data_IF_362022522252
#
_entry.id   IF_362022522252
#
_cell.length_a   1.000
_cell.length_b   1.000
_cell.length_c   1.000
_cell.angle_alpha   90.00
_cell.angle_beta   90.00
_cell.angle_gamma   90.00
#
_symmetry.space_group_name_H-M   'P 1'
#
loop_
_entity.id
_entity.type
_entity.pdbx_description
1 polymer ?
#
# COMPACT_ATOMS: atom_id res chain seq x y z
N UNK A 1 -1.41 -44.26 -12.25
CA UNK A 1 -1.40 -43.22 -11.69
C UNK A 1 -2.38 -41.84 -12.44
N UNK A 2 -2.90 -42.05 -10.67
CA UNK A 2 -4.22 -40.93 -10.49
C UNK A 2 -3.54 -39.14 -10.54
N UNK A 3 -3.99 -38.93 -11.56
CA UNK A 3 -3.53 -37.46 -11.09
C UNK A 3 -4.73 -36.61 -9.97
N UNK A 4 -3.74 -35.60 -8.92
CA UNK A 4 -4.75 -35.49 -7.72
C UNK A 4 -5.09 -33.90 -8.09
N UNK A 5 -6.33 -33.71 -8.59
CA UNK A 5 -7.30 -32.70 -9.04
C UNK A 5 -6.84 -31.46 -8.17
N UNK A 6 -6.19 -30.70 -8.80
CA UNK A 6 -5.87 -29.39 -7.87
C UNK A 6 -7.08 -28.65 -8.01
N UNK A 7 -7.84 -27.84 -6.78
CA UNK A 7 -8.82 -27.00 -6.60
C UNK A 7 -8.61 -25.37 -7.00
N UNK A 8 -9.32 -25.27 -7.99
CA UNK A 8 -9.49 -24.02 -8.96
C UNK A 8 -9.18 -23.02 -7.50
N UNK A 9 -8.58 -21.70 -7.70
CA UNK A 9 -8.16 -21.12 -7.16
C UNK A 9 -9.28 -20.13 -6.27
N UNK A 10 -10.09 -19.76 -5.48
CA UNK A 10 -10.94 -19.39 -4.85
C UNK A 10 -10.84 -18.08 -5.56
N UNK A 11 -11.87 -17.35 -5.46
CA UNK A 11 -12.06 -16.28 -6.02
C UNK A 11 -12.38 -15.27 -4.67
N UNK A 12 -11.43 -15.14 -3.76
CA UNK A 12 -12.04 -13.80 -2.91
C UNK A 12 -12.03 -13.01 -3.30
N UNK A 13 -13.46 -12.49 -3.30
CA UNK A 13 -13.89 -10.99 -3.43
C UNK A 13 -12.75 -10.10 -2.37
N UNK A 14 -12.38 -8.54 -3.59
CA UNK A 14 -11.39 -7.94 -2.44
C UNK A 14 -12.28 -7.40 -1.15
N UNK A 15 -11.27 -7.51 -0.34
CA UNK A 15 -11.95 -7.74 1.35
C UNK A 15 -12.82 -6.30 1.34
N UNK A 16 -14.16 -6.21 2.07
CA UNK A 16 -15.37 -4.92 2.02
C UNK A 16 -14.44 -4.17 3.07
N UNK A 17 -13.27 -4.28 3.69
CA UNK A 17 -13.07 -3.04 5.13
C UNK A 17 -11.84 -2.62 5.25
N UNK A 18 -11.63 -1.71 3.98
CA UNK A 18 -11.12 -0.99 3.69
C UNK A 18 -11.60 0.53 2.94
N UNK A 19 -12.71 0.46 3.52
CA UNK A 19 -13.15 2.68 3.63
C UNK A 19 -12.17 2.98 4.72
N UNK A 20 -10.76 3.13 4.61
CA UNK A 20 -10.38 4.20 5.47
C UNK A 20 -11.13 5.75 4.40
N UNK A 21 -11.39 6.65 5.15
CA UNK A 21 -12.21 7.54 4.53
C UNK A 21 -11.05 8.30 4.55
N UNK A 22 -10.74 8.39 3.50
CA UNK A 22 -9.48 9.74 2.65
C UNK A 22 -10.11 10.97 3.26
N UNK A 23 -8.79 12.05 4.28
CA UNK A 23 -9.27 13.24 4.90
C UNK A 23 -9.64 14.00 3.66
N UNK A 24 -11.20 14.19 3.04
CA UNK A 24 -11.75 15.17 2.25
C UNK A 24 -11.02 16.13 2.36
N UNK A 25 -10.34 16.89 2.65
CA UNK A 25 -9.31 17.96 2.40
C UNK A 25 -8.02 17.71 2.13
N UNK A 26 -7.50 16.43 1.91
CA UNK A 26 -6.64 16.82 1.35
C UNK A 26 -6.20 16.96 -0.46
N UNK A 27 -5.30 18.24 -0.67
CA UNK A 27 -4.49 18.09 -1.75
C UNK A 27 -4.93 17.21 -2.86
N UNK A 28 -5.74 18.38 -3.93
CA UNK A 28 -5.77 16.22 -4.85
C UNK A 28 -4.79 16.69 -6.00
N UNK A 29 -3.52 16.51 -5.25
CA UNK A 29 -2.28 16.43 -6.38
C UNK A 29 -2.16 14.89 -6.72
N UNK A 30 -2.92 14.96 -8.26
CA UNK A 30 -2.54 13.28 -9.27
C UNK A 30 -0.87 13.06 -8.89
N UNK A 31 -0.42 12.26 -8.62
CA UNK A 31 1.12 11.79 -8.55
C UNK A 31 1.22 11.82 -10.24
N UNK A 32 2.09 12.70 -10.69
CA UNK A 32 2.89 12.80 -12.21
C UNK A 32 2.91 11.21 -12.45
N UNK A 33 2.12 11.64 -13.89
CA UNK A 33 2.26 10.26 -14.31
C UNK A 33 3.77 9.69 -15.08
N UNK A 34 4.67 9.80 -14.87
CA UNK A 34 5.61 9.89 -15.94
C UNK A 34 6.28 8.21 -15.46
N UNK A 35 6.24 7.60 -14.31
CA UNK A 35 5.89 6.08 -14.58
C UNK A 35 5.44 5.70 -13.80
N UNK A 36 4.45 4.45 -14.56
CA UNK A 36 3.32 3.52 -13.97
C UNK A 36 3.16 3.23 -12.69
N UNK A 37 2.20 3.23 -11.65
CA UNK A 37 2.26 2.44 -10.70
C UNK A 37 2.45 1.09 -10.61
N UNK A 38 3.54 0.28 -10.10
CA UNK A 38 3.62 -1.53 -10.37
C UNK A 38 2.88 -1.45 -8.40
N UNK A 39 2.30 -2.64 -8.31
CA UNK A 39 2.12 -3.53 -7.00
C UNK A 39 2.82 -3.96 -6.45
N UNK A 40 3.03 -3.95 -5.84
CA UNK A 40 4.53 -5.13 -4.65
C UNK A 40 3.76 -5.38 -3.60
N UNK A 41 3.71 -6.66 -3.34
CA UNK A 41 2.86 -6.83 -2.14
C UNK A 41 3.98 -7.19 -0.95
N UNK A 42 3.59 -6.52 0.46
CA UNK A 42 4.68 -6.74 1.58
C UNK A 42 3.63 -7.11 3.21
N UNK A 43 3.59 -7.77 3.62
CA UNK A 43 2.78 -8.30 4.93
C UNK A 43 3.22 -7.03 5.80
N UNK A 44 2.82 -6.18 6.55
CA UNK A 44 3.20 -5.41 7.83
C UNK A 44 2.60 -6.23 9.06
N UNK A 45 3.57 -5.99 10.28
CA UNK A 45 3.54 -6.19 11.49
C UNK A 45 1.94 -5.77 12.02
N UNK A 46 0.72 -5.48 12.44
CA UNK A 46 -0.35 -4.21 13.08
C UNK A 46 0.52 -3.57 13.51
N UNK A 47 1.41 -3.12 14.61
CA UNK A 47 2.08 -2.27 15.09
C UNK A 47 2.71 -1.27 14.07
N UNK A 48 3.55 -1.89 13.39
CA UNK A 48 4.20 -0.96 12.23
C UNK A 48 2.89 0.05 10.85
N UNK A 49 1.98 -0.98 10.93
CA UNK A 49 1.26 -0.58 10.04
C UNK A 49 0.26 0.84 10.95
N UNK A 50 0.08 1.00 12.13
CA UNK A 50 -0.48 1.50 12.89
C UNK A 50 0.38 3.02 12.68
N UNK A 51 2.10 2.49 13.27
CA UNK A 51 2.86 3.80 13.34
C UNK A 51 2.91 4.53 11.83
N UNK A 52 3.17 3.73 10.68
CA UNK A 52 3.21 4.07 9.66
C UNK A 52 1.74 5.29 9.07
N UNK A 53 0.45 5.00 9.84
CA UNK A 53 -0.70 5.44 9.33
C UNK A 53 -0.56 6.90 10.66
N UNK A 54 -0.63 6.45 11.49
CA UNK A 54 -0.24 8.04 12.00
C UNK A 54 0.46 9.25 11.77
N UNK A 55 1.65 8.47 11.35
CA UNK A 55 3.08 9.63 10.91
C UNK A 55 2.53 10.23 9.25
N UNK A 56 1.88 8.84 8.75
CA UNK A 56 1.10 9.45 7.38
C UNK A 56 0.21 10.73 7.55
N UNK A 57 -0.52 10.63 8.59
CA UNK A 57 -1.49 11.40 8.89
C UNK A 57 -1.16 12.69 9.44
N UNK A 58 0.26 12.67 10.64
CA UNK A 58 0.53 13.85 10.91
C UNK A 58 1.29 15.02 9.92
N UNK A 59 1.95 13.87 9.31
CA UNK A 59 2.69 14.80 7.76
C UNK A 59 1.76 15.37 6.95
N UNK A 60 0.48 15.02 6.66
CA UNK A 60 -0.28 15.37 5.46
C UNK A 60 0.26 14.37 4.13
N UNK A 61 0.48 13.10 4.72
CA UNK A 61 1.72 12.18 3.62
C UNK A 61 0.49 10.78 3.32
N UNK A 62 0.90 10.58 2.16
CA UNK A 62 -0.03 9.24 1.67
C UNK A 62 1.01 8.15 1.92
N UNK A 63 0.44 7.03 2.41
CA UNK A 63 1.06 5.95 2.57
C UNK A 63 2.42 5.40 1.47
N UNK A 64 1.88 5.85 0.43
CA UNK A 64 2.92 5.49 -0.73
C UNK A 64 3.94 6.63 -0.32
N UNK A 65 3.91 7.77 -0.85
CA UNK A 65 5.31 8.88 -0.37
C UNK A 65 5.92 8.46 1.03
N UNK A 66 5.36 8.04 2.08
CA UNK A 66 5.68 7.68 3.50
C UNK A 66 6.77 6.42 2.98
N UNK A 67 6.34 5.91 2.46
CA UNK A 67 7.20 4.14 1.98
C UNK A 67 8.29 4.58 0.66
N UNK A 68 7.92 5.15 -0.05
CA UNK A 68 9.11 5.89 -1.18
C UNK A 68 10.21 6.42 -0.94
N UNK A 69 10.11 7.86 0.02
CA UNK A 69 10.75 8.28 1.12
C UNK A 69 11.38 7.52 1.85
N UNK A 70 11.11 6.50 2.40
CA UNK A 70 11.76 5.30 3.16
C UNK A 70 12.83 4.53 2.96
N UNK A 71 12.12 4.13 1.54
CA UNK A 71 12.70 3.54 0.51
C UNK A 71 14.54 4.34 -0.20
N UNK A 72 14.01 5.24 -0.30
CA UNK A 72 14.74 6.02 -1.15
C UNK A 72 16.34 6.64 0.24
N UNK A 73 15.63 7.10 1.38
CA UNK A 73 16.70 6.98 2.21
C UNK A 73 17.18 5.36 2.18
N UNK A 74 16.73 4.49 3.04
CA UNK A 74 16.86 3.24 3.24
C UNK A 74 18.27 2.44 1.99
N UNK A 75 17.66 2.98 0.80
CA UNK A 75 18.44 2.90 -0.17
C UNK A 75 19.71 3.49 -0.53
N UNK A 76 19.94 5.04 -0.46
CA UNK A 76 20.82 5.89 -0.38
C UNK A 76 20.42 6.52 -2.05
N UNK A 77 19.39 6.64 -2.45
CA UNK A 77 18.63 7.23 -3.22
C UNK A 77 18.35 8.68 -3.33
N UNK A 78 18.92 9.63 -2.33
CA UNK A 78 18.79 10.71 -2.27
C UNK A 78 19.93 11.58 -2.93
#
# INVERSE_FOLDING_TARGET
MTHAKIPEPVKTGKPFYLKTEIPKNRRAVKPNDAEGWVKTSVSLRASTRRRLKAWAAEHDMRIQEVVDAALETYLGLE
#
